data_IF_673189429828
#
_entry.id   IF_673189429828
#
_cell.length_a   1.000
_cell.length_b   1.000
_cell.length_c   1.000
_cell.angle_alpha   90.00
_cell.angle_beta   90.00
_cell.angle_gamma   90.00
#
_symmetry.space_group_name_H-M   'P 1'
#
loop_
_entity.id
_entity.type
_entity.pdbx_description
1 polymer ?
#
# COMPACT_ATOMS: atom_id res chain seq x y z
N UNK A 1 6.38 -16.37 12.72
CA UNK A 1 5.86 -15.23 12.85
C UNK A 1 6.41 -14.65 11.38
N UNK A 2 5.29 -14.24 10.51
CA UNK A 2 5.54 -13.70 9.39
C UNK A 2 6.08 -12.96 9.19
N UNK A 3 7.44 -12.47 7.89
CA UNK A 3 8.26 -11.05 7.63
C UNK A 3 7.68 -9.96 7.05
N UNK A 4 7.33 -8.97 7.44
CA UNK A 4 6.84 -8.21 6.72
C UNK A 4 7.51 -7.70 5.79
N UNK A 5 9.06 -7.84 6.24
CA UNK A 5 10.46 -6.86 5.88
C UNK A 5 10.15 -6.12 4.53
N UNK A 6 9.78 -7.61 3.23
CA UNK A 6 9.63 -7.29 1.88
C UNK A 6 9.07 -6.32 1.55
N UNK A 7 8.02 -6.39 2.41
CA UNK A 7 6.55 -4.94 1.54
C UNK A 7 6.91 -3.37 2.54
N UNK A 8 7.59 -3.76 3.88
CA UNK A 8 7.76 -2.63 4.20
C UNK A 8 9.00 -1.60 3.53
N UNK A 9 9.92 -2.41 3.02
CA UNK A 9 11.08 -1.96 2.31
C UNK A 9 10.50 -1.42 0.77
N UNK A 10 9.65 -2.17 0.23
CA UNK A 10 9.02 -2.18 -1.03
C UNK A 10 8.40 -0.43 -0.68
N UNK A 11 7.48 -0.66 -0.37
CA UNK A 11 6.19 0.60 0.57
C UNK A 11 7.76 2.13 0.51
N UNK A 12 8.67 1.76 1.70
CA UNK A 12 9.33 3.18 1.90
C UNK A 12 10.05 3.78 0.43
N UNK A 13 10.73 2.57 -0.55
CA UNK A 13 11.56 2.72 -1.17
C UNK A 13 10.41 3.41 -2.41
N UNK A 14 9.31 3.37 -3.04
CA UNK A 14 8.23 3.48 -4.07
C UNK A 14 7.78 5.13 -3.12
N UNK A 15 7.26 5.36 -1.22
CA UNK A 15 7.41 6.71 -0.69
C UNK A 15 8.58 7.85 -0.96
N UNK A 16 9.80 7.41 -0.58
CA UNK A 16 10.86 8.16 -1.22
C UNK A 16 10.82 8.12 -2.35
N UNK A 17 10.64 7.94 -3.66
CA UNK A 17 11.22 8.03 -4.79
C UNK A 17 9.67 9.52 -5.05
N UNK A 18 8.75 9.09 -4.54
CA UNK A 18 7.37 10.05 -4.36
C UNK A 18 7.64 11.30 -3.79
N UNK A 19 8.38 11.08 -2.90
CA UNK A 19 8.78 12.60 -1.88
C UNK A 19 9.81 13.53 -2.80
N UNK A 20 10.82 12.60 -4.04
CA UNK A 20 11.52 13.15 -4.58
C UNK A 20 11.62 13.66 -5.74
N UNK A 21 10.57 13.03 -6.12
CA UNK A 21 9.77 13.21 -7.31
C UNK A 21 9.06 15.14 -7.84
N UNK A 22 9.55 15.25 -9.10
CA UNK A 22 9.01 16.77 -9.50
C UNK A 22 7.80 16.91 -9.97
N UNK A 23 6.85 18.01 -9.33
CA UNK A 23 5.73 17.94 -9.02
C UNK A 23 5.12 17.66 -10.56
N UNK A 24 5.60 18.08 -11.54
CA UNK A 24 5.41 17.60 -13.06
C UNK A 24 5.20 16.68 -13.42
N UNK A 25 5.98 15.45 -12.88
CA UNK A 25 5.72 13.87 -12.63
C UNK A 25 4.84 13.37 -12.21
N UNK A 26 4.59 13.76 -10.90
CA UNK A 26 3.48 13.40 -9.91
C UNK A 26 2.30 14.16 -11.00
N UNK A 27 1.86 15.35 -11.14
CA UNK A 27 0.69 15.73 -12.14
C UNK A 27 0.94 15.03 -13.14
N UNK A 28 1.23 14.31 -13.63
CA UNK A 28 1.61 13.63 -15.15
C UNK A 28 1.19 12.54 -14.90
N UNK A 29 0.72 11.53 -13.60
CA UNK A 29 0.35 10.29 -13.45
C UNK A 29 0.96 9.98 -12.53
N UNK A 30 1.87 9.95 -11.63
CA UNK A 30 2.28 9.27 -10.79
C UNK A 30 1.86 9.47 -9.48
N UNK A 31 1.20 10.31 -9.30
CA UNK A 31 0.41 10.62 -7.98
C UNK A 31 -0.89 9.93 -8.13
N UNK A 32 -1.44 9.85 -8.87
CA UNK A 32 -2.80 8.90 -9.37
C UNK A 32 -2.19 7.73 -8.87
N UNK A 33 -1.25 7.10 -9.40
CA UNK A 33 -0.82 5.88 -9.38
C UNK A 33 -0.77 5.70 -8.00
N UNK A 34 0.05 6.36 -7.27
CA UNK A 34 0.48 6.66 -5.67
C UNK A 34 -0.47 6.14 -5.10
N UNK A 35 -1.69 7.25 -5.23
CA UNK A 35 -2.80 7.38 -4.72
C UNK A 35 -4.01 5.85 -4.77
N UNK A 36 -3.91 5.38 -5.80
CA UNK A 36 -4.46 4.02 -6.46
C UNK A 36 -3.95 3.27 -5.33
N UNK A 37 -3.02 2.85 -5.81
CA UNK A 37 -2.17 1.61 -4.74
C UNK A 37 -2.28 2.21 -3.38
N UNK A 38 -2.52 3.41 -2.23
CA UNK A 38 -2.95 3.67 -1.33
C UNK A 38 -4.11 3.04 -0.68
N UNK A 39 -5.11 3.49 -1.46
CA UNK A 39 -6.48 2.89 -1.38
C UNK A 39 -6.51 1.12 -1.22
N UNK A 40 -5.11 0.76 -2.20
CA UNK A 40 -5.60 -0.62 -2.59
C UNK A 40 -4.91 -1.03 -1.39
N UNK A 41 -3.96 -0.70 -0.45
CA UNK A 41 -3.49 -1.33 0.30
C UNK A 41 -4.48 -0.88 1.68
N UNK A 42 -4.95 0.05 1.98
CA UNK A 42 -5.52 0.39 2.90
C UNK A 42 -7.23 -0.47 3.08
N UNK A 43 -7.41 -0.68 1.98
CA UNK A 43 -8.96 -1.73 1.62
C UNK A 43 -8.56 -3.03 2.45
N UNK A 44 -7.32 -3.40 1.93
CA UNK A 44 -6.65 -4.95 2.26
C UNK A 44 -6.51 -4.92 4.01
N UNK A 45 -5.71 -3.89 4.62
CA UNK A 45 -5.23 -3.66 5.82
C UNK A 45 -6.84 -3.72 6.64
N UNK A 46 -7.38 -2.91 5.82
CA UNK A 46 -9.00 -2.40 6.64
C UNK A 46 -9.76 -4.28 6.99
N UNK A 47 -9.69 -5.07 5.69
CA UNK A 47 -10.39 -6.46 5.70
C UNK A 47 -9.85 -7.30 6.27
N UNK A 48 -8.72 -7.09 6.77
CA UNK A 48 -7.73 -7.96 7.87
C UNK A 48 -8.31 -7.74 9.29
N UNK A 49 -8.52 -6.03 9.35
CA UNK A 49 -8.67 -5.39 10.82
C UNK A 49 -9.65 -5.86 11.02
N UNK A 50 -10.88 -5.11 10.31
CA UNK A 50 -12.61 -5.45 10.42
C UNK A 50 -13.13 -6.91 9.59
N UNK A 51 -12.88 -7.44 9.22
CA UNK A 51 -13.41 -8.34 8.59
C UNK A 51 -15.50 -7.95 8.35
N UNK A 52 -15.96 -7.87 7.63
CA UNK A 52 -17.22 -7.44 7.13
C UNK A 52 -17.50 -6.28 7.31
N UNK A 53 -16.71 -5.26 7.38
CA UNK A 53 -17.36 -3.53 7.86
C UNK A 53 -16.54 -3.65 6.34
N UNK A 54 -17.76 -2.36 5.82
CA UNK A 54 -17.13 -1.66 4.22
C UNK A 54 -16.27 -0.69 4.83
N UNK A 55 -14.84 -1.17 4.02
CA UNK A 55 -13.84 -0.04 4.15
C UNK A 55 -14.31 1.08 3.42
N UNK A 56 -13.29 1.72 4.45
CA UNK A 56 -13.10 3.56 3.81
C UNK A 56 -11.81 3.83 2.90
N UNK A 57 -12.78 4.41 2.22
CA UNK A 57 -11.72 5.16 1.38
C UNK A 57 -10.81 6.17 1.57
N UNK A 58 -9.72 6.05 1.34
CA UNK A 58 -8.57 6.82 1.55
C UNK A 58 -8.81 8.14 1.00
N UNK A 59 -8.69 9.46 1.04
CA UNK A 59 -8.81 10.51 0.97
C UNK A 59 -8.31 11.74 -0.40
N UNK A 60 -8.54 11.89 -1.78
CA UNK A 60 -7.52 12.79 -2.39
C UNK A 60 -6.81 13.64 -1.39
N UNK A 61 -5.54 13.84 -0.95
CA UNK A 61 -5.17 15.05 -0.16
C UNK A 61 -4.18 15.49 -1.24
N UNK A 62 -3.86 15.43 -1.98
CA UNK A 62 -3.69 16.12 -3.09
C UNK A 62 -1.83 15.39 -3.61
N UNK A 63 -1.28 15.95 -4.28
CA UNK A 63 0.22 14.99 -5.04
C UNK A 63 1.41 15.55 -4.38
N UNK A 64 1.21 16.47 -3.13
CA UNK A 64 2.38 16.50 -2.36
C UNK A 64 2.69 15.35 -0.85
N UNK A 65 1.31 14.80 -0.95
CA UNK A 65 1.22 13.90 0.42
C UNK A 65 1.33 12.49 0.19
N UNK A 66 1.35 12.19 -1.28
CA UNK A 66 1.02 10.68 -1.70
C UNK A 66 1.84 10.08 -1.13
N UNK A 67 3.08 10.29 -1.08
CA UNK A 67 3.93 9.25 -0.75
C UNK A 67 4.33 9.14 0.93
N UNK A 68 3.25 9.95 1.75
CA UNK A 68 3.19 9.41 2.59
C UNK A 68 1.71 8.71 2.95
N UNK A 69 0.93 8.85 2.16
CA UNK A 69 -0.46 7.89 1.84
C UNK A 69 0.23 6.40 1.64
N UNK A 70 1.22 6.46 0.74
CA UNK A 70 1.41 5.30 0.37
C UNK A 70 2.05 4.96 1.48
N UNK A 71 3.18 5.44 2.38
CA UNK A 71 3.94 4.37 3.66
C UNK A 71 2.92 4.03 4.79
N UNK A 72 1.96 5.16 5.38
CA UNK A 72 0.64 4.93 6.17
C UNK A 72 0.01 3.74 5.84
N UNK A 73 -0.44 3.52 4.64
CA UNK A 73 -1.42 2.53 4.19
C UNK A 73 -0.38 1.05 4.17
N UNK A 74 0.83 1.00 3.45
CA UNK A 74 1.84 0.15 3.73
C UNK A 74 1.98 -0.32 4.78
N UNK A 75 2.48 0.77 5.60
CA UNK A 75 2.56 0.17 7.72
C UNK A 75 1.71 -0.50 7.99
N UNK A 76 0.23 0.11 7.78
CA UNK A 76 -1.22 -1.07 7.97
C UNK A 76 -1.10 -2.12 7.78
N UNK A 77 -1.25 -2.43 6.42
CA UNK A 77 -1.37 -3.86 6.09
C UNK A 77 0.23 -4.43 6.81
N UNK A 78 1.14 -3.87 6.55
CA UNK A 78 2.15 -4.69 7.24
C UNK A 78 2.13 -4.99 8.98
N UNK A 79 1.24 -4.50 9.23
CA UNK A 79 0.58 -4.34 10.87
C UNK A 79 -0.66 -5.60 11.14
N UNK A 80 -1.40 -5.58 10.24
CA UNK A 80 -2.68 -6.14 10.01
C UNK A 80 -2.00 -7.77 9.19
N UNK A 81 -0.79 -7.97 8.65
CA UNK A 81 -0.16 -8.94 8.36
C UNK A 81 0.46 -9.71 9.40
N UNK A 82 1.25 -9.16 10.53
CA UNK A 82 1.55 -9.51 11.22
C UNK A 82 0.85 -10.05 12.33
N UNK A 83 -0.21 -9.38 13.11
CA UNK A 83 -0.91 -9.44 13.22
C UNK A 83 -1.61 -11.29 13.82
N UNK A 84 -2.01 -11.05 12.08
CA UNK A 84 -2.62 -12.69 12.22
C UNK A 84 -4.08 -12.77 11.85
N UNK A 85 -4.65 -11.53 12.69
CA UNK A 85 -5.86 -11.64 12.91
C UNK A 85 -6.73 -11.85 12.40
N UNK A 86 -6.96 -11.11 10.58
CA UNK A 86 -8.21 -11.56 9.56
C UNK A 86 -7.54 -13.16 9.02
N UNK A 87 -6.62 -13.59 8.83
CA UNK A 87 -6.12 -14.84 8.80
C UNK A 87 -7.24 -15.86 8.97
N UNK A 88 -8.16 -15.70 10.01
CA UNK A 88 -9.29 -16.73 10.12
C UNK A 88 -10.27 -16.51 8.83
N UNK A 89 -10.84 -17.31 8.55
CA UNK A 89 -11.80 -17.58 7.53
C UNK A 89 -11.00 -17.34 6.38
N UNK A 90 -9.79 -16.45 5.88
CA UNK A 90 -9.51 -16.26 4.46
C UNK A 90 -9.02 -17.16 3.92
N UNK A 91 -9.29 -17.66 2.45
CA UNK A 91 -8.96 -18.62 1.73
C UNK A 91 -7.23 -18.56 1.38
N UNK A 92 -6.70 -17.36 1.65
CA UNK A 92 -5.23 -16.75 1.41
C UNK A 92 -4.67 -16.79 2.65
N UNK A 93 -3.36 -17.67 2.30
CA UNK A 93 -2.08 -17.36 3.54
C UNK A 93 -1.58 -16.03 4.12
N UNK A 94 -1.21 -15.97 4.63
CA UNK A 94 -0.98 -14.59 4.99
C UNK A 94 0.81 -14.33 4.17
N UNK A 95 0.90 -15.39 3.88
CA UNK A 95 2.48 -15.21 2.91
C UNK A 95 1.87 -14.86 1.63
N UNK A 96 0.65 -15.12 0.75
CA UNK A 96 0.53 -15.26 -0.10
C UNK A 96 -0.36 -14.14 -0.33
N UNK A 97 -0.98 -13.22 0.67
CA UNK A 97 -1.23 -11.71 0.57
C UNK A 97 -0.09 -10.97 0.74
N UNK A 98 1.24 -11.24 1.46
CA UNK A 98 2.29 -10.46 1.74
C UNK A 98 2.89 -10.64 0.17
N UNK A 99 2.58 -11.38 -0.39
CA UNK A 99 3.63 -11.25 -1.68
C UNK A 99 2.75 -10.80 -2.55
N UNK A 100 1.15 -10.76 -2.46
CA UNK A 100 0.65 -10.14 -3.70
C UNK A 100 0.92 -8.61 -3.25
N UNK A 101 0.94 -7.93 -1.94
CA UNK A 101 0.99 -6.53 -1.55
C UNK A 101 2.38 -6.07 -2.71
N UNK A 102 3.56 -7.15 -2.13
CA UNK A 102 5.12 -6.30 -2.50
C UNK A 102 4.70 -6.32 -3.78
N UNK A 103 3.54 -7.39 -4.86
CA UNK A 103 3.71 -7.32 -6.28
C UNK A 103 3.42 -5.92 -6.73
N UNK A 104 1.86 -5.79 -6.01
CA UNK A 104 1.21 -4.21 -6.24
C UNK A 104 2.01 -3.13 -5.93
N UNK A 105 3.01 -3.25 -5.23
CA UNK A 105 3.73 -2.13 -4.88
C UNK A 105 4.60 -1.94 -6.09
N UNK A 106 5.45 -3.09 -6.48
CA UNK A 106 6.24 -3.14 -7.43
C UNK A 106 5.96 -2.71 -8.51
N UNK A 107 4.52 -3.31 -9.08
CA UNK A 107 4.11 -2.46 -10.19
C UNK A 107 3.77 -0.90 -10.10
N UNK A 108 3.34 -0.87 -9.00
CA UNK A 108 3.02 0.64 -9.25
C UNK A 108 4.28 1.29 -9.33
N UNK A 109 5.32 1.06 -8.42
CA UNK A 109 6.49 1.86 -8.71
C UNK A 109 6.90 2.10 -10.70
N UNK A 110 6.70 1.02 -10.91
CA UNK A 110 7.18 0.64 -12.50
C UNK A 110 5.92 2.11 -12.90
N UNK A 111 5.11 1.73 -13.09
CA UNK A 111 4.06 2.32 -13.83
C UNK A 111 4.22 3.67 -13.37
N UNK A 112 4.40 4.08 -12.39
CA UNK A 112 4.78 5.89 -11.53
C UNK A 112 6.25 5.81 -12.65
N UNK A 113 7.12 5.51 -12.70
CA UNK A 113 8.48 5.86 -13.20
C UNK A 113 8.57 5.79 -14.84
N UNK A 114 7.34 5.48 -15.54
CA UNK A 114 7.24 5.60 -16.81
C UNK A 114 7.61 6.61 -17.53
#
# INVERSE_FOLDING_TARGET
MLDTSPLSAAVERFADRLRAAPQSRLQQGAAAVALELARELSVRAQGLEAPGEAPREMPDAGIFVVGDQVAVAGRDLAEALRDGSGARGSTKAPSEMLDEAVSLVEQAEIRATR
#
